data_IF_152528837020
#
_entry.id   IF_152528837020
#
_cell.length_a   1.000
_cell.length_b   1.000
_cell.length_c   1.000
_cell.angle_alpha   90.00
_cell.angle_beta   90.00
_cell.angle_gamma   90.00
#
_symmetry.space_group_name_H-M   'P 1'
#
loop_
_entity.id
_entity.type
_entity.pdbx_description
1 polymer ?
#
# COMPACT_ATOMS: atom_id res chain seq x y z
N UNK A 1 11.11 -4.98 -33.07
CA UNK A 1 10.56 -3.57 -33.59
C UNK A 1 10.12 -3.09 -32.30
N UNK A 2 10.14 -1.73 -32.01
CA UNK A 2 9.95 -0.71 -31.47
C UNK A 2 8.45 -0.35 -31.34
N UNK A 3 7.58 -1.20 -30.35
CA UNK A 3 5.80 -0.75 -30.37
C UNK A 3 5.71 0.31 -29.99
N UNK A 4 5.56 1.47 -31.07
CA UNK A 4 5.39 3.01 -31.35
C UNK A 4 4.28 3.07 -30.70
N UNK A 5 3.97 3.05 -29.58
CA UNK A 5 2.61 3.79 -28.71
C UNK A 5 2.31 5.42 -29.57
N UNK A 6 1.51 5.80 -29.93
CA UNK A 6 0.63 6.62 -31.47
C UNK A 6 0.53 7.53 -30.44
N UNK A 7 0.68 7.55 -28.88
CA UNK A 7 0.43 8.76 -27.54
C UNK A 7 2.17 9.30 -27.38
N UNK A 8 2.86 8.51 -27.54
CA UNK A 8 4.17 8.94 -27.73
C UNK A 8 5.32 9.77 -28.89
N UNK A 9 4.43 9.05 -29.73
CA UNK A 9 4.53 10.36 -31.28
C UNK A 9 4.34 11.21 -31.10
N UNK A 10 3.05 11.64 -30.73
CA UNK A 10 2.20 13.06 -30.85
C UNK A 10 2.55 14.02 -29.45
N UNK A 11 3.23 13.28 -28.14
CA UNK A 11 4.17 14.43 -27.16
C UNK A 11 5.24 14.13 -27.53
N UNK A 12 6.02 13.31 -28.81
CA UNK A 12 7.57 13.85 -29.35
C UNK A 12 7.45 15.14 -30.35
N UNK A 13 6.59 15.19 -31.14
CA UNK A 13 6.01 15.87 -31.87
C UNK A 13 5.68 17.18 -31.41
N UNK A 14 4.80 17.08 -30.13
CA UNK A 14 4.96 18.68 -29.77
C UNK A 14 6.06 18.87 -29.23
N UNK A 15 7.02 17.96 -28.27
CA UNK A 15 7.81 18.91 -27.73
C UNK A 15 8.99 19.43 -28.55
N UNK A 16 9.55 18.80 -30.18
CA UNK A 16 10.17 19.60 -30.70
C UNK A 16 9.52 20.63 -31.39
N UNK A 17 7.86 21.03 -31.81
CA UNK A 17 7.80 22.09 -31.67
C UNK A 17 8.00 23.22 -31.05
N UNK A 18 7.52 22.65 -29.57
CA UNK A 18 7.65 24.03 -28.86
C UNK A 18 8.90 24.44 -28.24
N UNK A 19 9.68 23.46 -28.72
CA UNK A 19 11.82 23.66 -28.88
C UNK A 19 11.76 24.76 -29.93
N UNK A 20 11.43 24.45 -31.13
CA UNK A 20 11.25 25.09 -32.48
C UNK A 20 11.06 26.59 -31.75
N UNK A 21 9.59 26.69 -31.70
CA UNK A 21 9.13 28.04 -31.11
C UNK A 21 10.20 28.81 -29.81
N UNK A 22 10.39 28.23 -29.37
CA UNK A 22 11.28 28.86 -28.08
C UNK A 22 12.74 29.19 -28.76
N UNK A 23 13.27 28.43 -29.61
CA UNK A 23 14.77 28.65 -30.39
C UNK A 23 14.24 29.85 -31.74
N UNK A 24 13.31 30.42 -31.87
CA UNK A 24 13.00 31.55 -31.87
C UNK A 24 13.38 33.10 -31.63
N UNK A 25 13.01 32.73 -30.18
CA UNK A 25 13.11 33.56 -29.07
C UNK A 25 14.62 33.70 -28.06
N UNK A 26 15.34 32.43 -28.19
CA UNK A 26 16.67 32.41 -27.80
C UNK A 26 16.93 31.56 -28.16
N UNK A 27 17.96 31.44 -29.12
CA UNK A 27 18.63 30.35 -30.18
C UNK A 27 19.60 28.65 -29.53
N UNK A 28 19.71 29.27 -28.16
CA UNK A 28 20.42 28.22 -27.15
C UNK A 28 19.85 27.82 -26.40
N UNK A 29 18.09 27.72 -26.16
CA UNK A 29 17.00 27.42 -25.49
C UNK A 29 17.33 25.73 -26.04
N UNK A 30 17.17 25.10 -24.96
CA UNK A 30 17.26 23.36 -24.92
C UNK A 30 15.98 22.81 -23.89
N UNK A 31 15.10 22.26 -24.72
CA UNK A 31 13.68 21.74 -23.83
C UNK A 31 13.67 21.44 -22.38
N UNK A 32 14.95 20.12 -22.64
CA UNK A 32 15.22 19.18 -21.62
C UNK A 32 16.06 20.54 -20.51
N UNK A 33 16.34 21.07 -21.10
CA UNK A 33 17.04 21.92 -19.24
C UNK A 33 15.97 22.47 -19.11
N UNK A 34 14.90 23.21 -19.75
CA UNK A 34 14.22 23.91 -19.18
C UNK A 34 13.27 23.06 -18.24
N UNK A 35 12.81 21.95 -18.95
CA UNK A 35 11.59 21.27 -18.27
C UNK A 35 12.33 20.07 -17.04
N UNK A 36 13.86 19.64 -16.86
CA UNK A 36 14.37 19.05 -15.98
C UNK A 36 13.63 19.34 -14.15
N UNK A 37 13.76 20.78 -13.81
CA UNK A 37 13.99 21.49 -12.48
C UNK A 37 12.19 21.13 -12.36
N UNK A 38 11.61 21.30 -13.59
CA UNK A 38 9.86 20.74 -13.27
C UNK A 38 9.71 19.39 -12.51
N UNK A 39 10.32 18.39 -13.80
CA UNK A 39 10.09 17.41 -13.71
C UNK A 39 10.59 16.92 -12.10
N UNK A 40 11.84 17.52 -12.19
CA UNK A 40 12.61 17.16 -10.36
C UNK A 40 11.34 17.15 -9.95
N UNK A 41 11.16 18.48 -9.53
CA UNK A 41 10.04 18.90 -8.50
C UNK A 41 8.84 17.58 -8.28
N UNK A 42 8.23 17.66 -9.87
CA UNK A 42 7.14 17.07 -10.02
C UNK A 42 7.20 15.74 -9.44
N UNK A 43 8.57 14.82 -9.52
CA UNK A 43 9.12 13.63 -9.27
C UNK A 43 9.10 13.16 -8.12
N UNK A 44 9.55 14.60 -6.81
CA UNK A 44 9.28 14.31 -5.60
C UNK A 44 8.29 14.48 -4.93
N UNK A 45 7.89 15.59 -5.21
CA UNK A 45 5.67 15.89 -4.96
C UNK A 45 4.94 14.73 -5.31
N UNK A 46 5.54 13.60 -6.31
CA UNK A 46 4.47 12.91 -7.21
C UNK A 46 5.19 11.13 -6.24
N UNK A 47 6.37 11.42 -5.56
CA UNK A 47 6.69 10.08 -5.24
C UNK A 47 5.84 9.35 -4.01
N UNK A 48 4.76 10.10 -3.45
CA UNK A 48 3.29 9.69 -2.50
C UNK A 48 3.32 8.01 -2.47
N UNK A 49 3.01 7.37 -3.80
CA UNK A 49 2.97 5.89 -3.66
C UNK A 49 4.25 4.96 -3.12
N UNK A 50 5.32 5.17 -3.23
CA UNK A 50 6.59 4.79 -3.41
C UNK A 50 6.78 5.29 -1.79
N UNK A 51 7.15 6.09 -0.87
CA UNK A 51 7.03 6.59 0.30
C UNK A 51 5.89 5.96 1.14
N UNK A 52 4.48 6.03 0.29
CA UNK A 52 3.59 5.15 1.32
C UNK A 52 4.21 3.66 1.36
N UNK A 53 4.46 2.80 -0.08
CA UNK A 53 5.23 1.64 -0.17
C UNK A 53 6.03 1.66 1.15
N UNK A 54 7.17 2.62 1.18
CA UNK A 54 8.35 2.47 2.29
C UNK A 54 8.03 2.23 3.42
N UNK A 55 7.16 3.36 4.26
CA UNK A 55 6.37 3.45 5.18
C UNK A 55 5.48 2.30 5.73
N UNK A 56 4.81 1.48 4.51
CA UNK A 56 3.89 0.32 5.06
C UNK A 56 5.04 -0.67 5.37
N UNK A 57 6.39 -0.65 4.38
CA UNK A 57 7.43 -1.82 4.83
C UNK A 57 8.29 -1.65 5.88
N UNK A 58 8.14 -0.26 6.37
CA UNK A 58 9.08 -0.06 7.59
C UNK A 58 7.89 -0.36 8.94
N UNK A 59 6.69 -0.18 8.99
CA UNK A 59 5.46 -0.52 10.00
C UNK A 59 5.63 -2.00 9.75
N UNK A 60 5.96 -2.53 8.68
CA UNK A 60 5.55 -4.39 9.13
C UNK A 60 6.50 -4.90 9.02
N UNK A 61 7.94 -3.94 9.05
CA UNK A 61 9.18 -4.85 9.41
C UNK A 61 9.13 -4.77 11.08
N UNK A 62 8.46 -3.46 12.09
CA UNK A 62 7.94 -3.61 13.41
C UNK A 62 7.51 -4.92 13.58
N UNK A 63 6.33 -4.57 13.01
CA UNK A 63 5.34 -5.87 13.41
C UNK A 63 5.97 -7.05 13.11
N UNK A 64 6.62 -7.44 12.32
CA UNK A 64 7.59 -8.76 11.95
C UNK A 64 8.75 -8.81 13.39
N UNK A 65 9.18 -7.83 13.96
CA UNK A 65 10.04 -7.89 14.89
C UNK A 65 9.12 -8.48 16.07
N UNK A 66 7.59 -8.09 16.73
CA UNK A 66 7.16 -8.62 17.61
C UNK A 66 6.66 -9.85 16.96
N UNK A 67 6.67 -10.86 16.34
CA UNK A 67 5.95 -12.12 16.18
C UNK A 67 6.88 -13.07 16.74
N UNK A 68 7.74 -12.54 17.27
CA UNK A 68 8.82 -13.66 18.26
C UNK A 68 7.93 -13.54 19.50
N UNK A 69 7.00 -12.76 19.75
CA UNK A 69 6.09 -12.44 21.33
C UNK A 69 4.79 -13.33 21.29
N UNK A 70 4.44 -13.57 20.19
CA UNK A 70 3.45 -14.23 19.67
C UNK A 70 3.00 -15.76 19.88
N UNK A 71 4.09 -16.52 20.47
CA UNK A 71 3.38 -17.36 21.03
C UNK A 71 3.33 -17.23 23.16
N UNK A 72 3.98 -16.34 23.02
CA UNK A 72 3.72 -15.77 24.96
C UNK A 72 2.26 -14.69 25.09
N UNK A 73 2.03 -14.49 24.05
CA UNK A 73 0.46 -13.96 24.10
C UNK A 73 -0.37 -15.01 23.76
N UNK A 74 -0.16 -15.90 22.79
CA UNK A 74 -0.99 -17.28 23.14
C UNK A 74 -1.39 -17.78 23.92
N UNK A 75 -0.28 -17.96 24.89
CA UNK A 75 0.24 -18.91 26.34
C UNK A 75 -0.58 -18.03 27.18
N UNK A 76 -0.86 -16.98 27.26
CA UNK A 76 -1.71 -16.03 28.07
C UNK A 76 -3.24 -16.01 27.71
N UNK A 77 -3.43 -16.38 26.14
CA UNK A 77 -4.41 -16.15 25.86
C UNK A 77 -5.20 -17.64 26.08
N UNK A 78 -4.38 -18.61 26.34
CA UNK A 78 -4.75 -19.93 26.77
C UNK A 78 -4.84 -20.36 28.18
N UNK A 79 -4.11 -19.29 28.48
CA UNK A 79 -4.07 -19.04 30.46
C UNK A 79 -5.69 -18.55 31.04
N UNK A 80 -5.70 -17.53 30.19
CA UNK A 80 -7.12 -16.80 30.67
C UNK A 80 -8.33 -17.75 29.77
N UNK A 81 -8.41 -18.17 28.84
CA UNK A 81 -9.00 -19.20 28.48
C UNK A 81 -9.58 -20.57 29.43
N UNK A 82 -8.37 -20.73 30.30
CA UNK A 82 -8.53 -21.98 30.94
C UNK A 82 -8.85 -21.56 32.13
N UNK A 83 -8.75 -20.58 32.81
CA UNK A 83 -9.48 -19.36 33.91
C UNK A 83 -10.82 -19.36 33.50
N UNK A 84 -10.94 -18.96 32.34
CA UNK A 84 -12.91 -18.93 32.06
C UNK A 84 -13.46 -20.50 31.80
N UNK A 85 -12.68 -21.52 31.30
CA UNK A 85 -13.12 -22.89 31.30
C UNK A 85 -13.31 -23.67 33.06
N UNK A 86 -12.27 -22.63 33.26
CA UNK A 86 -12.82 -23.83 34.90
C UNK A 86 -13.95 -22.91 35.82
N UNK A 87 -14.67 -22.17 35.18
CA UNK A 87 -15.81 -22.07 35.65
C UNK A 87 -15.77 -20.63 36.98
N UNK A 88 -14.84 -19.80 37.43
CA UNK A 88 -14.19 -18.94 37.59
C UNK A 88 -15.03 -17.23 37.33
N UNK A 89 -16.09 -18.00 35.77
CA UNK A 89 -16.35 -16.66 35.52
C UNK A 89 -18.08 -17.26 35.46
N UNK A 90 -18.50 -16.36 36.57
CA UNK A 90 -20.42 -16.35 37.29
C UNK A 90 -21.30 -16.09 35.37
N UNK A 91 -22.30 -16.96 35.10
CA UNK A 91 -22.66 -16.86 34.01
C UNK A 91 -24.06 -15.89 34.26
N UNK A 92 -23.53 -14.84 35.32
CA UNK A 92 -24.72 -13.47 35.20
C UNK A 92 -23.78 -12.13 34.62
N UNK A 93 -22.99 -12.28 34.28
CA UNK A 93 -22.17 -11.43 33.98
C UNK A 93 -21.81 -10.94 32.59
N UNK A 94 -21.89 -9.50 32.31
CA UNK A 94 -21.94 -8.79 30.83
C UNK A 94 -21.29 -9.28 29.62
N UNK A 95 -20.21 -10.60 29.82
CA UNK A 95 -19.81 -10.80 28.92
C UNK A 95 -20.46 -11.98 27.49
N UNK A 96 -21.17 -12.18 27.79
CA UNK A 96 -22.38 -13.26 26.37
C UNK A 96 -22.57 -11.96 25.67
N UNK A 97 -23.12 -11.22 25.70
CA UNK A 97 -23.14 -10.22 24.37
C UNK A 97 -21.64 -9.53 23.75
N UNK A 98 -20.80 -9.43 24.63
CA UNK A 98 -19.22 -9.26 24.24
C UNK A 98 -18.69 -10.34 23.01
N UNK A 99 -18.81 -11.55 23.37
CA UNK A 99 -18.77 -12.52 22.82
C UNK A 99 -19.62 -12.77 21.43
N UNK A 100 -20.69 -12.24 21.73
CA UNK A 100 -21.40 -12.64 20.20
C UNK A 100 -21.24 -11.33 19.31
N UNK A 101 -20.76 -9.97 19.78
CA UNK A 101 -20.19 -9.21 19.06
C UNK A 101 -18.55 -9.47 18.46
N UNK A 102 -17.61 -10.23 19.13
CA UNK A 102 -16.78 -10.69 18.85
C UNK A 102 -16.77 -11.58 17.61
N UNK A 103 -17.39 -12.64 17.46
CA UNK A 103 -18.42 -13.05 16.60
C UNK A 103 -18.41 -12.63 15.11
N UNK A 104 -19.48 -11.80 15.44
CA UNK A 104 -19.38 -10.73 14.04
C UNK A 104 -18.15 -10.05 13.48
N UNK A 105 -17.32 -9.10 14.81
CA UNK A 105 -16.32 -9.01 13.59
C UNK A 105 -14.93 -9.95 13.57
N UNK A 106 -15.27 -11.09 13.82
CA UNK A 106 -14.28 -11.88 13.55
C UNK A 106 -14.99 -12.34 12.09
N UNK A 107 -16.45 -12.52 11.64
CA UNK A 107 -17.10 -12.77 10.51
C UNK A 107 -16.57 -11.74 9.23
N UNK A 108 -16.60 -10.51 9.59
CA UNK A 108 -16.36 -9.14 8.99
C UNK A 108 -14.63 -9.14 8.38
N UNK A 109 -14.18 -9.55 9.57
CA UNK A 109 -12.37 -9.60 9.20
C UNK A 109 -12.12 -10.73 8.61
N UNK A 110 -12.79 -12.14 8.77
CA UNK A 110 -12.47 -13.05 7.11
C UNK A 110 -12.87 -12.44 6.22
N UNK A 111 -14.28 -12.00 5.90
CA UNK A 111 -14.49 -11.86 4.54
C UNK A 111 -13.72 -10.15 3.86
N UNK A 112 -13.08 -9.32 4.89
CA UNK A 112 -12.08 -8.42 4.61
C UNK A 112 -10.40 -9.31 4.35
N UNK A 113 -10.70 -10.26 5.06
CA UNK A 113 -8.75 -10.76 4.87
C UNK A 113 -9.20 -11.82 3.11
N UNK A 114 -10.06 -12.05 2.68
CA UNK A 114 -10.58 -12.55 1.18
C UNK A 114 -10.40 -11.59 0.70
N UNK A 115 -10.79 -10.27 0.54
CA UNK A 115 -10.74 -9.43 -0.19
C UNK A 115 -9.05 -8.94 -0.43
N UNK A 116 -8.79 -8.57 0.60
CA UNK A 116 -7.37 -8.18 0.53
C UNK A 116 -6.48 -9.49 -0.34
N UNK A 117 -6.64 -10.69 0.14
CA UNK A 117 -6.05 -11.87 -0.39
C UNK A 117 -5.87 -11.59 -1.89
N UNK A 118 -7.04 -11.59 -2.36
CA UNK A 118 -7.31 -11.76 -4.04
C UNK A 118 -7.28 -10.50 -4.65
N UNK A 119 -6.82 -8.90 -3.69
CA UNK A 119 -6.48 -7.52 -4.54
C UNK A 119 -4.97 -8.01 -4.82
N UNK A 120 -4.29 -8.95 -3.67
CA UNK A 120 -2.84 -8.78 -3.80
C UNK A 120 -2.41 -9.98 -4.72
N UNK A 121 -3.38 -10.82 -5.31
CA UNK A 121 -3.09 -11.84 -6.19
C UNK A 121 -2.76 -11.04 -7.02
N UNK A 122 -4.15 -10.53 -7.57
CA UNK A 122 -4.07 -9.56 -8.84
C UNK A 122 -3.40 -8.83 -8.86
N UNK A 123 -2.40 -8.21 -8.28
CA UNK A 123 -1.47 -6.94 -7.80
C UNK A 123 -0.16 -8.15 -8.83
N UNK A 124 0.00 -9.20 -8.10
CA UNK A 124 0.87 -9.85 -8.31
C UNK A 124 0.90 -9.88 -9.89
N UNK A 125 0.46 -10.47 -10.08
CA UNK A 125 0.40 -11.06 -11.66
C UNK A 125 -0.03 -10.03 -12.05
N UNK A 126 -0.03 -8.56 -12.40
CA UNK A 126 0.37 -7.16 -13.00
C UNK A 126 1.62 -6.99 -13.32
N UNK A 127 2.17 -7.14 -11.79
CA UNK A 127 3.32 -6.83 -11.99
C UNK A 127 4.65 -7.60 -12.41
N UNK A 128 4.19 -8.94 -12.31
CA UNK A 128 5.04 -10.07 -12.96
C UNK A 128 5.00 -10.61 -14.49
N UNK A 129 4.08 -10.02 -14.92
CA UNK A 129 3.55 -10.26 -16.69
C UNK A 129 4.17 -8.53 -17.27
#
# INVERSE_FOLDING_TARGET
DMQTQPQLLLLQKTMVVVEGVARKLDPNTNIWNVSKPILENWLKETKDPLNKISEKIENASEILKRLPELPKIMDKANEALTVVAEGKLSPRSASYYSLKEEELKMKLFRNNLISVFLVLVIFLLLVFK
#
